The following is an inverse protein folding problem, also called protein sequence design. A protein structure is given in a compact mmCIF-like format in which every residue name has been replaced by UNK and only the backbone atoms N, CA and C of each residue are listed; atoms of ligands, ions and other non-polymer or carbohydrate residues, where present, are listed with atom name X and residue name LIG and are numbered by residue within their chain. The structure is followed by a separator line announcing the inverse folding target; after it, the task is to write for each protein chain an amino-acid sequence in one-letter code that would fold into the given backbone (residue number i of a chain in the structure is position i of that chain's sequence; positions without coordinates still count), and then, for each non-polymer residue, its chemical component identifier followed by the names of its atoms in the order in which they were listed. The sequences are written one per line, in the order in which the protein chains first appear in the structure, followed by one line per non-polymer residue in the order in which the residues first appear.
data_IF_664797579003
#
_entry.id   IF_664797579003
#
_cell.length_a   1.000
_cell.length_b   1.000
_cell.length_c   1.000
_cell.angle_alpha   90.00
_cell.angle_beta   90.00
_cell.angle_gamma   90.00
#
_symmetry.space_group_name_H-M   'P 1'
#
loop_
_entity.id
_entity.type
_entity.pdbx_description
1 polymer ?
#
# COMPACT_ATOMS: atom_id res chain seq x y z
N UNK A 1 -40.74 -7.00 40.22
CA UNK A 1 -40.20 -8.24 39.40
C UNK A 1 -41.02 -8.93 38.74
N UNK A 2 -40.95 -9.15 37.63
CA UNK A 2 -41.42 -10.05 36.48
C UNK A 2 -42.51 -9.42 35.30
N UNK A 3 -43.34 -8.76 35.75
CA UNK A 3 -44.57 -8.87 34.72
C UNK A 3 -44.27 -7.85 33.47
N UNK A 4 -43.25 -7.07 34.05
CA UNK A 4 -42.55 -5.79 32.55
C UNK A 4 -41.88 -6.69 31.47
N UNK A 5 -41.01 -7.36 31.59
CA UNK A 5 -40.42 -8.00 30.99
C UNK A 5 -41.29 -9.17 29.77
N UNK A 6 -42.28 -9.58 30.47
CA UNK A 6 -42.86 -10.22 29.56
C UNK A 6 -44.35 -9.83 28.40
N UNK A 7 -44.40 -8.42 28.94
CA UNK A 7 -45.03 -7.62 27.95
C UNK A 7 -44.36 -7.56 26.34
N UNK A 8 -42.83 -7.44 26.79
CA UNK A 8 -42.33 -7.11 25.82
C UNK A 8 -42.93 -8.70 24.84
N UNK A 9 -43.19 -9.64 25.02
CA UNK A 9 -42.81 -11.41 24.65
C UNK A 9 -44.18 -11.97 24.14
N UNK A 10 -45.36 -10.68 24.43
CA UNK A 10 -46.82 -11.00 23.30
C UNK A 10 -47.72 -11.94 24.60
N UNK A 11 -48.85 -11.50 24.11
CA UNK A 11 -50.56 -11.69 24.85
C UNK A 11 -50.41 -13.07 24.81
N UNK A 12 -50.80 -13.74 25.73
CA UNK A 12 -51.09 -15.18 25.92
C UNK A 12 -52.81 -14.79 25.96
N UNK A 13 -53.74 -15.43 24.96
CA UNK A 13 -55.12 -15.06 24.61
C UNK A 13 -56.04 -16.05 25.71
N UNK A 14 -55.80 -16.78 26.45
CA UNK A 14 -56.36 -17.68 27.27
C UNK A 14 -56.32 -16.90 28.60
N UNK A 15 -55.64 -16.05 28.77
CA UNK A 15 -55.84 -14.84 30.19
C UNK A 15 -57.23 -13.80 29.95
N UNK A 16 -56.87 -12.84 28.86
CA UNK A 16 -57.24 -12.33 28.22
C UNK A 16 -58.06 -12.20 26.97
N UNK A 17 -59.39 -12.14 26.85
CA UNK A 17 -60.39 -12.16 26.16
C UNK A 17 -60.39 -11.65 24.70
N UNK A 18 -59.74 -9.96 25.02
CA UNK A 18 -59.09 -8.72 24.05
C UNK A 18 -57.87 -8.40 23.31
N UNK A 19 -57.50 -9.59 23.57
CA UNK A 19 -56.02 -9.84 22.75
C UNK A 19 -56.11 -10.27 21.46
N UNK A 20 -55.90 -8.87 21.16
CA UNK A 20 -55.58 -9.51 19.36
C UNK A 20 -54.37 -9.65 18.99
N UNK A 21 -53.81 -10.73 18.95
CA UNK A 21 -51.69 -11.02 18.65
C UNK A 21 -51.31 -9.61 17.56
N UNK A 22 -50.99 -8.68 18.09
CA UNK A 22 -50.56 -7.90 16.77
C UNK A 22 -49.21 -7.80 17.05
N UNK A 23 -48.22 -9.09 17.80
CA UNK A 23 -46.91 -9.19 18.38
C UNK A 23 -45.84 -9.72 17.42
N UNK A 24 -46.03 -10.70 17.07
CA UNK A 24 -45.98 -11.64 16.05
C UNK A 24 -45.53 -10.88 14.58
N UNK A 25 -46.46 -9.94 14.05
CA UNK A 25 -45.82 -8.97 13.21
C UNK A 25 -45.21 -7.91 13.24
N UNK A 26 -45.29 -7.07 14.10
CA UNK A 26 -44.55 -5.87 14.51
C UNK A 26 -43.22 -5.92 14.82
N UNK A 27 -42.99 -7.27 15.79
CA UNK A 27 -41.47 -7.15 16.25
C UNK A 27 -40.70 -7.61 15.09
N UNK A 28 -41.28 -8.26 13.65
CA UNK A 28 -39.95 -8.97 12.51
C UNK A 28 -39.99 -7.59 11.51
N UNK A 29 -41.33 -6.38 11.46
CA UNK A 29 -40.72 -5.17 10.65
C UNK A 29 -39.63 -4.43 11.40
N UNK A 30 -39.59 -4.56 12.88
CA UNK A 30 -39.09 -3.64 13.55
C UNK A 30 -37.51 -4.21 13.86
N UNK A 31 -37.44 -5.79 13.54
CA UNK A 31 -35.82 -6.20 13.73
C UNK A 31 -35.29 -6.14 12.11
N UNK A 32 -36.84 -6.33 11.21
CA UNK A 32 -35.93 -5.81 9.86
C UNK A 32 -35.63 -4.21 9.24
N UNK A 33 -35.72 -3.48 9.80
CA UNK A 33 -35.82 -1.83 9.57
C UNK A 33 -34.29 -1.84 10.83
N UNK A 34 -34.36 -1.94 12.06
CA UNK A 34 -33.10 -2.15 12.72
C UNK A 34 -32.09 -2.74 12.32
N UNK A 35 -32.31 -4.00 11.86
CA UNK A 35 -30.91 -4.62 11.24
C UNK A 35 -30.46 -4.16 9.66
N UNK A 36 -31.46 -3.92 8.70
CA UNK A 36 -31.27 -2.66 7.54
C UNK A 36 -30.36 -1.30 8.01
N UNK A 37 -30.79 -1.05 9.00
CA UNK A 37 -29.84 0.53 9.27
C UNK A 37 -28.22 -0.23 9.97
N UNK A 38 -28.28 -0.71 10.96
CA UNK A 38 -27.00 -1.50 11.46
C UNK A 38 -25.87 -2.18 10.50
N UNK A 39 -26.69 -3.03 9.59
CA UNK A 39 -26.32 -3.46 8.53
C UNK A 39 -25.13 -2.11 7.16
N UNK A 40 -26.25 -0.90 7.22
CA UNK A 40 -25.73 -0.59 6.45
C UNK A 40 -24.97 0.81 7.07
N UNK A 41 -24.68 0.63 8.48
CA UNK A 41 -23.77 1.24 9.05
C UNK A 41 -21.95 0.41 8.98
N UNK A 42 -22.20 -1.08 9.28
CA UNK A 42 -21.03 -1.46 9.05
C UNK A 42 -20.89 -1.56 8.03
N UNK A 43 -21.36 -2.12 6.74
CA UNK A 43 -20.84 -1.48 5.26
C UNK A 43 -20.32 -0.30 4.88
N UNK A 44 -20.94 1.25 5.34
CA UNK A 44 -20.03 1.98 4.86
C UNK A 44 -18.80 1.99 6.11
N UNK A 45 -18.99 2.11 6.78
CA UNK A 45 -17.62 2.00 7.83
C UNK A 45 -16.50 1.15 7.42
N UNK A 46 -17.21 0.25 6.84
CA UNK A 46 -15.52 -0.94 5.86
C UNK A 46 -15.60 -0.04 4.63
N UNK A 47 -16.30 0.36 3.89
CA UNK A 47 -16.01 0.79 2.75
C UNK A 47 -14.97 2.34 2.41
N UNK A 48 -15.30 2.87 3.99
CA UNK A 48 -14.83 4.10 4.29
C UNK A 48 -13.52 3.49 4.82
N UNK A 49 -13.18 2.75 5.55
CA UNK A 49 -11.66 2.15 5.80
C UNK A 49 -10.68 1.70 4.60
N UNK A 50 -11.75 0.91 3.27
CA UNK A 50 -11.11 0.59 2.72
C UNK A 50 -10.65 1.54 1.43
N UNK A 51 -11.65 2.30 1.25
CA UNK A 51 -11.07 3.46 0.09
C UNK A 51 -10.12 4.14 0.90
N UNK A 52 -9.70 4.87 2.08
CA UNK A 52 -8.55 5.53 2.77
C UNK A 52 -7.14 4.73 2.32
N UNK A 53 -7.21 3.46 2.54
CA UNK A 53 -6.27 2.41 2.15
C UNK A 53 -5.92 2.39 0.56
N UNK A 54 -6.94 2.14 -0.45
CA UNK A 54 -6.97 2.31 -1.91
C UNK A 54 -5.82 3.12 -2.13
N UNK A 55 -6.40 4.51 -1.39
CA UNK A 55 -5.45 5.66 -2.16
C UNK A 55 -4.13 5.98 -1.47
N UNK A 56 -4.08 5.02 -0.45
CA UNK A 56 -2.62 5.22 -0.03
C UNK A 56 -1.84 4.02 -0.51
N UNK A 57 -1.85 2.44 -1.17
CA UNK A 57 -1.73 2.06 -1.66
C UNK A 57 -1.57 2.26 -3.53
N UNK A 58 -2.12 3.29 -4.00
CA UNK A 58 -2.01 4.10 -5.22
C UNK A 58 -1.01 4.54 -4.67
N UNK A 59 -0.77 5.77 -4.33
CA UNK A 59 0.32 6.57 -3.50
C UNK A 59 2.02 5.93 -3.65
N UNK A 60 1.89 4.65 -2.88
CA UNK A 60 2.63 3.99 -2.59
C UNK A 60 3.53 3.54 -3.99
N UNK A 61 2.83 3.12 -4.96
CA UNK A 61 2.74 2.21 -6.02
C UNK A 61 3.57 3.02 -7.05
N UNK A 62 2.91 4.28 -7.51
CA UNK A 62 3.34 5.41 -8.01
C UNK A 62 4.96 5.83 -7.45
N UNK A 63 4.71 6.06 -6.03
CA UNK A 63 6.51 6.36 -5.57
C UNK A 63 7.39 4.87 -5.84
N UNK A 64 7.05 4.02 -5.54
CA UNK A 64 8.03 2.57 -6.34
C UNK A 64 8.68 2.61 -7.62
N UNK A 65 7.01 3.24 -8.66
CA UNK A 65 6.89 3.82 -9.91
C UNK A 65 8.50 4.49 -10.78
N UNK A 66 7.86 5.67 -9.90
CA UNK A 66 9.21 6.92 -10.22
C UNK A 66 10.77 6.01 -9.55
N UNK A 67 10.50 5.32 -8.55
CA UNK A 67 11.39 5.32 -8.14
C UNK A 67 12.33 3.99 -8.64
N UNK A 68 11.99 3.43 -9.39
CA UNK A 68 12.45 1.99 -10.31
C UNK A 68 12.59 2.76 -11.98
N UNK A 69 11.90 3.90 -12.20
CA UNK A 69 12.24 4.77 -12.94
C UNK A 69 13.89 5.68 -12.95
N UNK A 70 14.04 6.21 -11.79
CA UNK A 70 15.15 6.70 -11.73
C UNK A 70 16.20 5.41 -11.18
N UNK A 71 15.71 4.55 -10.61
CA UNK A 71 17.07 3.34 -10.57
C UNK A 71 17.48 3.42 -12.15
N UNK A 72 16.90 3.20 -13.41
CA UNK A 72 17.09 2.81 -14.77
C UNK A 72 18.16 4.08 -15.14
N UNK A 73 17.81 5.10 -14.74
CA UNK A 73 18.94 6.33 -15.22
C UNK A 73 20.19 6.12 -14.32
N UNK A 74 20.35 5.92 -12.70
CA UNK A 74 20.85 5.19 -12.48
C UNK A 74 22.08 4.07 -12.97
N UNK A 75 21.69 3.31 -13.29
CA UNK A 75 22.12 2.15 -14.21
C UNK A 75 22.73 2.57 -15.32
N UNK A 76 22.38 3.55 -15.41
CA UNK A 76 22.96 3.55 -17.14
C UNK A 76 23.74 5.20 -17.06
N UNK A 77 23.79 5.75 -15.49
CA UNK A 77 24.84 6.70 -15.31
C UNK A 77 26.19 5.90 -14.65
N UNK A 78 25.75 4.98 -14.30
CA UNK A 78 26.66 4.13 -13.58
C UNK A 78 27.51 3.50 -15.30
N UNK A 79 26.88 2.71 -16.15
CA UNK A 79 27.37 2.37 -17.12
C UNK A 79 28.26 3.41 -17.87
N UNK A 80 27.63 4.58 -18.07
CA UNK A 80 28.46 5.69 -18.72
C UNK A 80 30.06 6.34 -17.75
N UNK A 81 29.62 5.88 -16.57
CA UNK A 81 30.74 6.30 -15.74
C UNK A 81 31.60 5.31 -15.66
N UNK A 82 31.14 3.61 -16.13
CA UNK A 82 32.26 2.80 -16.24
C UNK A 82 33.29 2.82 -17.35
N UNK A 83 32.52 3.19 -18.45
CA UNK A 83 33.17 3.50 -19.84
C UNK A 83 34.09 4.28 -19.62
N UNK A 84 33.47 5.84 -18.78
CA UNK A 84 34.54 6.91 -19.21
C UNK A 84 36.06 6.30 -18.40
N UNK A 85 35.98 5.33 -17.16
CA UNK A 85 36.96 4.84 -16.22
C UNK A 85 37.95 4.70 -17.30
N UNK A 86 37.18 3.19 -18.23
CA UNK A 86 37.93 2.57 -18.84
C UNK A 86 39.12 3.46 -19.67
N UNK A 87 38.84 4.45 -20.30
CA UNK A 87 39.34 5.45 -21.19
C UNK A 87 40.19 6.69 -20.19
N UNK A 88 40.08 6.38 -19.09
CA UNK A 88 41.08 7.28 -18.06
C UNK A 88 41.90 6.15 -18.00
N UNK A 89 41.36 5.17 -17.53
CA UNK A 89 42.80 4.16 -17.32
C UNK A 89 43.73 3.61 -18.56
N UNK A 90 43.05 3.69 -19.94
CA UNK A 90 43.93 3.28 -20.70
C UNK A 90 45.03 4.59 -20.71
N UNK A 91 44.52 6.01 -21.11
CA UNK A 91 45.38 7.13 -20.85
C UNK A 91 46.49 7.09 -19.97
N UNK A 92 46.46 6.56 -18.89
CA UNK A 92 47.04 6.52 -17.78
C UNK A 92 48.33 5.30 -18.12
N UNK A 93 47.84 4.63 -18.64
CA UNK A 93 48.72 3.50 -19.27
C UNK A 93 49.50 3.82 -20.29
N UNK A 94 48.68 4.19 -20.82
CA UNK A 94 49.79 5.02 -21.90
C UNK A 94 50.52 6.17 -22.01
N UNK A 95 50.54 6.93 -21.19
CA UNK A 95 51.34 7.59 -20.16
C UNK A 95 52.37 7.15 -19.61
N UNK A 96 52.09 6.22 -19.02
CA UNK A 96 53.11 5.56 -18.08
C UNK A 96 53.98 4.36 -19.14
N UNK A 97 53.80 4.01 -19.86
CA UNK A 97 54.60 3.55 -21.07
C UNK A 97 55.64 4.51 -21.95
N UNK A 98 54.79 6.01 -22.20
CA UNK A 98 55.46 6.90 -22.95
C UNK A 98 56.73 7.38 -22.10
N UNK A 99 56.42 8.07 -20.39
CA UNK A 99 57.55 7.84 -19.46
C UNK A 99 58.82 6.43 -18.76
N UNK A 100 58.37 5.26 -19.07
CA UNK A 100 59.16 4.24 -19.32
C UNK A 100 60.32 4.73 -20.23
N UNK A 101 59.48 5.16 -21.29
CA UNK A 101 60.78 5.02 -22.89
C UNK A 101 61.36 6.19 -22.91
N UNK A 102 60.91 7.30 -22.23
CA UNK A 102 61.42 8.22 -21.99
C UNK A 102 63.31 8.43 -20.80
N UNK A 103 62.71 7.30 -20.05
CA UNK A 103 63.52 7.33 -19.06
C UNK A 103 65.05 6.22 -19.43
N UNK A 104 64.16 5.68 -19.84
CA UNK A 104 65.13 4.51 -20.99
C UNK A 104 66.51 5.28 -21.49
N UNK A 105 65.43 6.04 -22.33
CA UNK A 105 66.36 7.02 -23.58
C UNK A 105 67.47 7.97 -22.86
N UNK A 106 66.82 8.32 -22.03
CA UNK A 106 67.98 9.38 -20.93
C UNK A 106 69.05 8.64 -20.01
N UNK A 107 68.76 7.51 -19.94
CA UNK A 107 69.87 6.50 -19.15
C UNK A 107 70.56 5.99 -20.16
N UNK A 108 70.25 5.84 -21.75
CA UNK A 108 71.40 5.30 -22.69
C UNK A 108 72.04 6.89 -23.08
N UNK A 109 71.47 7.89 -23.21
CA UNK A 109 72.36 8.98 -23.11
C UNK A 109 73.45 9.39 -22.06
N UNK A 110 73.20 8.97 -21.50
CA UNK A 110 73.93 9.39 -19.97
C UNK A 110 75.59 8.63 -19.45
N UNK A 111 75.16 7.36 -20.36
CA UNK A 111 76.31 7.25 -20.42
C UNK A 111 77.28 6.50 -21.74
#
# INVERSE_FOLDING_TARGET
MFPFLFSIWGCIPEISKDCTDMTNASSTYLGIIAGTIIGAVISWWIYYRQKKISQMQDRILSRIKELEESHGEILKKLADFDDKHEKAFDAIHELGSNIDSVLKKSDTDTK
#
